data_IF_793647952020
#
_entry.id   IF_793647952020
#
_cell.length_a   1.000
_cell.length_b   1.000
_cell.length_c   1.000
_cell.angle_alpha   90.00
_cell.angle_beta   90.00
_cell.angle_gamma   90.00
#
_symmetry.space_group_name_H-M   'P 1'
#
loop_
_entity.id
_entity.type
_entity.pdbx_description
1 polymer ?
#
# COMPACT_ATOMS: atom_id res chain seq x y z
N UNK A 1 -4.83 -10.15 -19.77
CA UNK A 1 -3.80 -10.09 -19.17
C UNK A 1 -3.99 -8.98 -17.47
N UNK A 2 -3.63 -9.61 -16.86
CA UNK A 2 -3.38 -8.99 -15.36
C UNK A 2 -2.75 -8.05 -15.08
N UNK A 3 -2.75 -6.59 -15.61
CA UNK A 3 -1.65 -5.63 -15.57
C UNK A 3 -2.09 -5.30 -14.37
N UNK A 4 -1.59 -6.19 -13.12
CA UNK A 4 -0.77 -5.47 -11.74
C UNK A 4 0.23 -4.26 -12.37
N UNK A 5 -0.33 -3.27 -11.13
CA UNK A 5 1.12 -2.34 -11.00
C UNK A 5 1.84 -3.10 -9.87
N UNK A 6 3.06 -2.46 -10.16
CA UNK A 6 4.10 -2.54 -9.10
C UNK A 6 4.46 -1.28 -7.90
N UNK A 7 4.06 -1.68 -6.76
CA UNK A 7 4.51 -0.90 -5.55
C UNK A 7 5.69 -0.98 -5.20
N UNK A 8 6.37 0.20 -5.12
CA UNK A 8 7.61 0.70 -4.59
C UNK A 8 7.51 1.56 -3.21
N UNK A 9 7.76 1.30 -2.31
CA UNK A 9 8.17 1.64 -0.87
C UNK A 9 9.55 2.64 -0.76
N UNK A 10 9.37 3.42 0.03
CA UNK A 10 10.15 4.41 0.48
C UNK A 10 11.09 3.12 1.80
N UNK A 11 12.25 3.98 1.53
CA UNK A 11 12.92 3.56 3.15
C UNK A 11 12.25 3.92 4.25
N UNK A 12 11.69 5.12 4.41
CA UNK A 12 10.91 6.23 5.45
C UNK A 12 10.01 4.77 5.50
N UNK A 13 8.91 4.63 4.64
CA UNK A 13 7.67 4.02 4.97
C UNK A 13 7.91 2.19 5.37
N UNK A 14 9.25 1.65 4.80
CA UNK A 14 9.49 0.27 5.58
C UNK A 14 9.86 0.72 7.04
N UNK A 15 10.60 1.74 7.27
CA UNK A 15 11.09 1.63 8.63
C UNK A 15 9.47 2.03 9.73
N UNK A 16 9.00 3.18 8.97
CA UNK A 16 7.63 3.32 10.10
C UNK A 16 6.51 1.96 10.29
N UNK A 17 6.72 1.37 8.69
CA UNK A 17 5.64 0.11 8.62
C UNK A 17 5.90 -0.67 9.69
N UNK A 18 7.26 -1.16 9.66
CA UNK A 18 8.14 -2.20 10.61
C UNK A 18 7.53 -1.90 12.33
N UNK A 19 7.32 -0.56 12.57
CA UNK A 19 7.24 -0.48 14.04
C UNK A 19 5.40 -0.26 14.39
N UNK A 20 4.42 -0.60 13.59
CA UNK A 20 3.07 -0.26 13.28
C UNK A 20 2.93 -1.43 14.41
N UNK A 21 1.56 -2.11 14.77
CA UNK A 21 0.83 -2.73 15.52
C UNK A 21 0.58 -4.09 14.11
N UNK A 22 0.34 -4.92 14.73
CA UNK A 22 -0.13 -6.03 13.65
C UNK A 22 -1.40 -5.80 12.94
N UNK A 23 -2.84 -5.13 13.54
CA UNK A 23 -3.63 -5.21 13.29
C UNK A 23 -3.53 -3.81 11.80
N UNK A 24 -2.80 -2.53 12.53
CA UNK A 24 -2.60 -2.17 11.75
C UNK A 24 -1.68 -2.18 9.93
N UNK A 25 -0.76 -3.23 10.32
CA UNK A 25 -0.11 -3.88 8.91
C UNK A 25 -1.09 -4.69 7.97
N UNK A 26 -1.77 -5.55 8.58
CA UNK A 26 -2.60 -5.87 7.99
C UNK A 26 -3.91 -5.09 6.95
N UNK A 27 -4.16 -3.74 7.71
CA UNK A 27 -4.79 -3.37 6.64
C UNK A 27 -4.42 -2.69 5.64
N UNK A 28 -2.99 -1.66 5.59
CA UNK A 28 -1.95 -1.40 4.74
C UNK A 28 -1.92 -1.75 4.13
N UNK A 29 -1.76 -3.75 4.12
CA UNK A 29 -1.62 -4.43 3.31
C UNK A 29 -2.70 -5.13 2.61
N UNK A 30 -3.56 -5.19 2.69
CA UNK A 30 -5.12 -5.02 2.03
C UNK A 30 -5.16 -4.10 1.39
N UNK A 31 -4.50 -2.94 1.26
CA UNK A 31 -5.12 -1.62 0.92
C UNK A 31 -4.17 -1.55 -0.27
N UNK A 32 -2.56 -2.17 -0.10
CA UNK A 32 -1.75 -2.47 -1.08
C UNK A 32 -1.52 -3.14 -1.95
N UNK A 33 -2.62 -4.59 -2.08
CA UNK A 33 -3.33 -5.55 -2.71
C UNK A 33 -4.32 -4.70 -3.82
N UNK A 34 -4.92 -3.96 -3.11
CA UNK A 34 -6.29 -3.19 -3.95
C UNK A 34 -5.30 -2.05 -4.78
N UNK A 35 -4.23 -1.43 -4.39
CA UNK A 35 -3.64 -0.56 -5.38
C UNK A 35 -2.77 -1.36 -6.47
N UNK A 36 -2.28 -2.55 -5.85
CA UNK A 36 -1.67 -3.15 -7.11
C UNK A 36 -2.56 -3.62 -8.15
N UNK A 37 -4.11 -3.32 -8.12
CA UNK A 37 -4.80 -3.29 -8.78
C UNK A 37 -5.50 -2.65 -9.74
N UNK A 38 -5.30 -1.30 -8.93
CA UNK A 38 -6.02 -0.04 -9.23
C UNK A 38 -5.46 1.13 -8.52
N UNK A 39 -4.44 1.34 -9.13
CA UNK A 39 -4.38 2.39 -8.09
C UNK A 39 -4.33 3.88 -8.45
N UNK A 40 -6.01 3.80 -8.92
CA UNK A 40 -6.73 5.25 -9.06
C UNK A 40 -8.03 5.02 -7.93
N UNK A 41 -8.18 3.93 -7.01
CA UNK A 41 -8.88 3.67 -6.15
C UNK A 41 -9.33 4.67 -4.82
N UNK A 42 -8.43 5.55 -4.51
CA UNK A 42 -8.39 6.89 -3.79
C UNK A 42 -8.32 7.96 -4.51
N UNK A 43 -9.23 8.94 -3.47
CA UNK A 43 -9.25 10.26 -4.33
C UNK A 43 -7.60 10.78 -3.86
N UNK A 44 -7.09 11.65 -4.81
CA UNK A 44 -6.14 12.62 -4.89
C UNK A 44 -6.26 13.24 -3.57
N UNK A 45 -4.87 13.40 -3.10
CA UNK A 45 -4.79 14.59 -1.67
C UNK A 45 -4.77 15.97 -2.08
N UNK A 46 -5.80 16.52 -2.09
CA UNK A 46 -6.06 17.77 -3.14
C UNK A 46 -5.25 18.81 -2.72
#
# INVERSE_FOLDING_TARGET
MNNKYKIFTTEQFDLDFKDLDNSIKIQIEDEIEQLEKNPYVEKPLG
#
